data_IF_417582611090
#
_entry.id   IF_417582611090
#
_cell.length_a   1.000
_cell.length_b   1.000
_cell.length_c   1.000
_cell.angle_alpha   90.00
_cell.angle_beta   90.00
_cell.angle_gamma   90.00
#
_symmetry.space_group_name_H-M   'P 1'
#
loop_
_entity.id
_entity.type
_entity.pdbx_description
1 polymer ?
#
# COMPACT_ATOMS: atom_id res chain seq x y z
N UNK A 1 27.47 8.78 -3.19
CA UNK A 1 27.07 8.13 -4.09
C UNK A 1 26.53 9.49 -5.02
N UNK A 2 26.51 9.01 -6.19
CA UNK A 2 25.89 9.81 -7.14
C UNK A 2 23.95 9.82 -6.99
N UNK A 3 23.54 10.87 -6.88
CA UNK A 3 22.64 11.19 -6.21
C UNK A 3 20.78 10.18 -7.45
N UNK A 4 21.20 9.03 -7.63
CA UNK A 4 20.74 8.46 -8.87
C UNK A 4 20.07 7.46 -8.63
N UNK A 5 20.26 6.95 -6.77
CA UNK A 5 19.60 5.82 -6.36
C UNK A 5 20.70 4.33 -6.73
N UNK A 6 20.69 3.56 -6.27
CA UNK A 6 21.14 2.26 -5.83
C UNK A 6 21.09 1.71 -7.50
N UNK A 7 22.36 0.95 -7.61
CA UNK A 7 21.77 -0.44 -8.76
C UNK A 7 21.57 -1.63 -8.10
N UNK A 8 21.27 -2.20 -8.54
CA UNK A 8 21.54 -4.05 -7.91
C UNK A 8 22.92 -3.98 -7.38
N UNK A 9 23.86 -4.05 -8.03
CA UNK A 9 25.41 -4.72 -7.68
C UNK A 9 25.49 -3.39 -6.56
N UNK A 10 24.74 -2.06 -5.84
CA UNK A 10 25.29 -1.59 -4.55
C UNK A 10 24.76 -2.15 -3.39
N UNK A 11 23.91 -3.34 -3.64
CA UNK A 11 22.98 -3.79 -2.58
C UNK A 11 24.21 -4.96 -1.29
N UNK A 12 23.86 -5.07 -0.45
CA UNK A 12 24.45 -6.20 0.68
C UNK A 12 23.66 -6.45 1.54
N UNK A 13 23.57 -7.96 1.77
CA UNK A 13 22.77 -8.82 2.56
C UNK A 13 22.75 -7.35 4.54
N UNK A 14 21.92 -7.71 4.80
CA UNK A 14 22.25 -6.86 6.10
C UNK A 14 22.02 -5.28 5.86
N UNK A 15 22.38 -4.71 4.84
CA UNK A 15 22.60 -3.00 4.81
C UNK A 15 21.18 -2.45 5.44
N UNK A 16 21.44 -1.15 6.26
CA UNK A 16 20.42 -0.19 5.78
C UNK A 16 20.59 1.03 4.87
N UNK A 17 18.99 1.12 4.26
CA UNK A 17 19.59 2.02 3.19
C UNK A 17 19.12 3.57 4.32
N UNK A 18 19.91 4.55 4.24
CA UNK A 18 19.83 5.79 4.38
C UNK A 18 18.23 6.10 4.79
N UNK A 19 17.58 6.79 5.56
CA UNK A 19 16.60 6.80 5.64
C UNK A 19 15.91 8.37 4.57
N UNK A 20 14.67 8.78 4.12
CA UNK A 20 14.74 9.97 4.23
C UNK A 20 14.06 10.56 4.83
N UNK A 21 13.69 11.84 4.86
CA UNK A 21 13.35 12.84 5.80
C UNK A 21 12.42 12.34 6.22
N UNK A 22 12.12 12.36 7.81
CA UNK A 22 10.84 12.39 9.17
C UNK A 22 9.76 13.60 8.06
N UNK A 23 8.63 12.49 8.60
CA UNK A 23 6.98 13.78 8.01
C UNK A 23 6.71 13.91 9.01
N UNK A 24 6.28 15.02 9.34
CA UNK A 24 4.70 15.32 10.47
C UNK A 24 3.83 15.47 9.74
N UNK A 25 2.90 13.96 10.14
CA UNK A 25 1.76 14.51 9.17
C UNK A 25 0.59 15.51 10.16
N UNK A 26 -0.36 15.89 8.91
CA UNK A 26 -0.82 17.21 9.11
C UNK A 26 -1.86 16.85 8.69
N UNK A 27 -3.71 17.56 9.11
CA UNK A 27 -4.79 17.85 8.23
C UNK A 27 -4.52 18.08 6.94
N UNK A 28 -3.62 18.49 6.33
CA UNK A 28 -2.98 19.07 4.63
C UNK A 28 -3.22 17.47 4.25
N UNK A 29 -2.47 17.01 4.56
CA UNK A 29 -2.12 16.00 4.23
C UNK A 29 -3.43 14.73 3.96
N UNK A 30 -3.70 14.24 4.99
CA UNK A 30 -4.90 14.39 5.08
C UNK A 30 -6.37 14.66 3.63
N UNK A 31 -6.25 15.85 3.71
CA UNK A 31 -7.14 16.62 2.84
C UNK A 31 -7.13 16.43 1.27
N UNK A 32 -4.98 16.11 0.98
CA UNK A 32 -4.58 15.93 -0.22
C UNK A 32 -4.94 14.24 -0.61
N UNK A 33 -4.59 13.74 0.41
CA UNK A 33 -5.08 12.43 0.15
C UNK A 33 -6.05 11.74 -0.71
N UNK A 34 -7.49 12.34 0.58
CA UNK A 34 -8.68 12.21 0.26
C UNK A 34 -9.24 12.56 -0.85
N UNK A 35 -8.67 14.12 -1.59
CA UNK A 35 -9.17 14.70 -2.60
C UNK A 35 -8.34 13.94 -3.94
N UNK A 36 -7.37 13.18 -3.97
CA UNK A 36 -6.48 12.10 -5.08
C UNK A 36 -7.32 10.92 -5.11
N UNK A 37 -7.66 10.43 -3.54
CA UNK A 37 -8.43 9.43 -3.96
C UNK A 37 -9.75 8.99 -3.67
N UNK A 38 -10.82 10.46 -3.64
CA UNK A 38 -11.84 9.96 -3.39
C UNK A 38 -12.43 9.12 -1.70
N UNK A 39 -10.98 9.28 -0.92
CA UNK A 39 -11.21 8.21 0.37
C UNK A 39 -12.48 8.89 1.61
N UNK A 40 -13.38 7.75 1.71
CA UNK A 40 -14.78 8.44 2.78
C UNK A 40 -14.72 8.45 4.21
N UNK A 41 -13.39 7.72 4.57
CA UNK A 41 -12.94 6.53 5.56
C UNK A 41 -13.76 7.88 6.66
N UNK A 42 -14.51 7.20 7.05
CA UNK A 42 -15.21 8.54 7.80
C UNK A 42 -15.23 8.90 9.37
N UNK A 43 -13.87 7.71 10.09
CA UNK A 43 -13.39 8.61 11.55
C UNK A 43 -12.33 9.59 10.59
N UNK A 44 -11.38 9.47 9.54
CA UNK A 44 -10.26 10.45 9.42
C UNK A 44 -11.16 11.93 8.40
N UNK A 45 -11.97 11.74 8.13
CA UNK A 45 -12.82 13.16 8.02
C UNK A 45 -14.07 13.90 8.84
N UNK A 46 -14.20 13.27 9.77
CA UNK A 46 -14.40 13.47 11.47
C UNK A 46 -14.07 12.95 12.46
N UNK A 47 -13.40 14.14 12.96
CA UNK A 47 -13.09 14.13 14.20
C UNK A 47 -13.74 13.31 15.90
N UNK A 48 -15.24 14.38 15.48
CA UNK A 48 -16.74 13.67 16.83
C UNK A 48 -16.23 12.26 16.19
N UNK A 49 -16.88 11.59 15.11
CA UNK A 49 -16.58 10.04 15.09
C UNK A 49 -15.86 9.40 15.68
N UNK A 50 -14.31 9.99 14.90
CA UNK A 50 -13.09 9.51 16.11
C UNK A 50 -13.13 9.25 17.42
N UNK A 51 -13.60 10.67 17.81
CA UNK A 51 -13.58 10.56 18.82
C UNK A 51 -14.86 9.62 20.02
N UNK A 52 -15.43 9.31 19.34
CA UNK A 52 -16.76 8.74 19.37
C UNK A 52 -16.77 7.11 19.57
N UNK A 53 -15.73 6.93 18.55
CA UNK A 53 -15.50 5.14 18.57
C UNK A 53 -13.72 5.17 19.07
N UNK A 54 -12.87 5.91 19.36
CA UNK A 54 -11.46 5.67 20.18
C UNK A 54 -11.60 6.37 21.51
N UNK A 55 -12.35 7.24 21.69
CA UNK A 55 -12.06 8.23 23.06
C UNK A 55 -10.80 8.94 22.86
N UNK A 56 -10.40 9.07 21.93
CA UNK A 56 -8.91 10.02 21.44
C UNK A 56 -9.68 11.41 21.47
N UNK A 57 -8.93 12.67 21.76
CA UNK A 57 -9.26 13.98 21.56
C UNK A 57 -8.54 14.31 20.23
N UNK A 58 -7.48 13.57 19.65
CA UNK A 58 -6.88 13.68 18.58
C UNK A 58 -8.19 14.04 16.95
N UNK A 59 -7.32 13.89 15.76
CA UNK A 59 -7.77 13.55 14.57
C UNK A 59 -7.06 12.01 13.50
N UNK A 60 -7.82 11.39 13.60
CA UNK A 60 -6.85 10.28 12.51
C UNK A 60 -6.83 10.27 11.50
N UNK A 61 -5.06 10.27 10.92
CA UNK A 61 -4.43 9.89 10.12
C UNK A 61 -4.77 9.24 9.15
N UNK A 62 -5.88 8.92 7.72
CA UNK A 62 -6.28 7.87 7.12
C UNK A 62 -5.29 6.69 6.88
N UNK A 63 -5.96 5.61 7.67
CA UNK A 63 -4.99 4.24 6.89
C UNK A 63 -4.44 4.22 5.99
N UNK A 64 -4.77 4.67 5.02
CA UNK A 64 -4.20 4.15 4.01
C UNK A 64 -3.32 5.52 3.40
N UNK A 65 -3.09 6.40 3.84
CA UNK A 65 -2.05 7.47 3.84
C UNK A 65 -1.07 7.20 4.89
N UNK A 66 -1.25 6.66 6.01
CA UNK A 66 -0.01 5.97 6.45
C UNK A 66 0.96 5.39 5.83
N UNK A 67 0.35 4.18 5.30
CA UNK A 67 0.67 3.22 3.97
C UNK A 67 0.96 3.77 2.93
N UNK A 68 0.64 4.86 2.53
CA UNK A 68 0.88 5.34 1.48
C UNK A 68 2.45 6.22 1.66
N UNK A 69 2.86 6.68 2.80
CA UNK A 69 4.04 7.07 3.50
C UNK A 69 5.41 6.06 3.66
N UNK A 70 4.79 5.21 4.62
CA UNK A 70 5.60 3.64 5.03
C UNK A 70 6.08 3.26 3.49
N UNK A 71 5.02 3.37 2.14
CA UNK A 71 6.21 2.56 0.95
C UNK A 71 6.69 3.93 0.43
N UNK A 72 6.57 4.88 0.19
CA UNK A 72 6.98 6.16 -0.43
C UNK A 72 8.38 6.16 0.28
N UNK A 73 8.50 6.33 1.42
CA UNK A 73 9.61 6.63 1.89
C UNK A 73 10.94 6.04 1.38
N UNK A 74 10.50 4.49 1.38
CA UNK A 74 11.30 3.33 1.17
C UNK A 74 12.01 3.32 -0.46
N UNK A 75 11.28 4.19 -1.50
CA UNK A 75 11.56 4.41 -2.56
C UNK A 75 13.19 4.98 -2.74
N UNK A 76 13.52 5.49 -2.39
CA UNK A 76 15.45 5.46 -2.08
C UNK A 76 15.94 4.54 -2.49
N UNK A 77 15.61 3.59 -1.76
CA UNK A 77 16.07 1.71 -2.24
C UNK A 77 15.71 1.67 -3.67
N UNK A 78 14.56 2.12 -4.46
CA UNK A 78 14.41 1.62 -5.50
C UNK A 78 14.02 2.58 -6.50
N UNK A 79 14.59 3.51 -6.76
CA UNK A 79 14.58 4.57 -7.71
C UNK A 79 14.76 3.98 -8.94
N UNK A 80 15.21 3.45 -9.35
CA UNK A 80 15.83 2.50 -10.29
C UNK A 80 15.04 0.94 -10.73
N UNK A 81 14.12 0.87 -9.39
CA UNK A 81 13.39 -0.79 -9.68
C UNK A 81 12.58 -0.55 -11.02
N UNK A 82 12.79 -1.87 -11.74
CA UNK A 82 12.04 -2.30 -12.72
C UNK A 82 10.66 -2.84 -12.57
N UNK A 83 10.53 -3.41 -11.43
CA UNK A 83 9.24 -3.31 -10.62
C UNK A 83 9.02 -3.81 -9.38
N UNK A 84 8.13 -3.88 -8.96
CA UNK A 84 7.80 -4.45 -7.37
C UNK A 84 7.25 -5.69 -7.74
N UNK A 85 7.94 -7.22 -7.37
CA UNK A 85 7.04 -7.95 -7.25
C UNK A 85 5.86 -8.43 -6.64
N UNK A 86 6.14 -8.01 -5.01
CA UNK A 86 4.88 -8.22 -4.15
C UNK A 86 4.86 -7.54 -3.21
N UNK A 87 4.20 -7.19 -2.02
CA UNK A 87 4.58 -6.94 -0.66
C UNK A 87 3.83 -8.40 -0.20
N UNK A 88 4.60 -8.16 1.06
CA UNK A 88 3.86 -9.44 2.17
C UNK A 88 4.43 -8.81 3.66
N UNK A 89 3.54 -9.84 4.40
CA UNK A 89 3.58 -10.12 5.87
C UNK A 89 2.82 -8.64 6.51
N UNK A 90 2.34 -7.87 5.35
CA UNK A 90 2.17 -6.28 6.14
C UNK A 90 1.09 -6.48 7.17
N UNK A 91 1.76 -5.73 8.19
CA UNK A 91 1.42 -5.32 9.49
C UNK A 91 0.83 -3.78 10.22
N UNK A 92 -0.18 -3.35 10.19
CA UNK A 92 -0.36 -1.86 11.00
C UNK A 92 -0.31 -2.22 12.47
N UNK A 93 0.25 -1.70 12.91
CA UNK A 93 0.50 -2.32 14.37
C UNK A 93 -0.81 -1.05 15.42
N UNK A 94 -0.43 0.38 14.51
CA UNK A 94 -1.88 1.14 15.26
C UNK A 94 -1.99 2.46 14.34
N UNK A 95 -2.87 2.88 14.94
CA UNK A 95 -3.59 3.72 13.93
C UNK A 95 -2.42 5.39 14.61
N UNK A 96 -2.08 5.80 13.24
CA UNK A 96 -1.46 7.65 13.77
C UNK A 96 -2.35 8.18 13.92
N UNK A 97 -2.74 9.28 14.68
CA UNK A 97 -3.05 10.98 14.69
C UNK A 97 -2.35 11.83 14.21
N UNK A 98 -3.35 13.20 13.60
CA UNK A 98 -2.36 14.27 13.07
C UNK A 98 -1.47 14.97 14.43
N UNK A 99 -0.35 15.32 13.82
CA UNK A 99 1.02 15.68 14.26
C UNK A 99 2.14 14.71 14.48
N UNK A 100 1.78 13.81 14.80
CA UNK A 100 2.82 12.43 14.47
C UNK A 100 3.81 12.64 13.87
N UNK A 101 5.24 13.06 14.26
CA UNK A 101 6.35 12.60 13.02
C UNK A 101 6.51 10.79 12.95
N UNK A 102 6.61 10.70 11.62
CA UNK A 102 6.36 9.38 10.82
C UNK A 102 8.02 9.27 10.21
N UNK A 103 8.84 8.16 10.59
CA UNK A 103 10.30 7.82 10.18
C UNK A 103 10.51 6.18 9.69
N UNK A 104 10.39 6.05 8.07
CA UNK A 104 10.58 4.92 7.52
C UNK A 104 11.83 4.24 7.14
N UNK A 105 12.19 2.94 7.78
CA UNK A 105 13.78 2.75 7.77
C UNK A 105 13.54 1.06 6.60
N UNK A 106 14.32 0.90 6.07
CA UNK A 106 14.85 0.03 5.06
C UNK A 106 15.85 -1.13 5.13
N UNK A 107 15.85 -2.42 5.56
CA UNK A 107 16.94 -3.16 5.71
C UNK A 107 16.84 -4.23 3.99
N UNK A 108 18.05 -4.48 3.82
CA UNK A 108 18.05 -5.55 3.14
C UNK A 108 18.58 -7.18 3.67
N UNK A 109 17.39 -7.80 3.11
CA UNK A 109 17.05 -9.44 3.89
C UNK A 109 17.52 -10.33 3.04
N UNK A 110 17.93 -10.00 1.66
CA UNK A 110 18.17 -10.96 0.97
C UNK A 110 18.63 -10.40 -0.81
N UNK A 111 19.35 -11.00 -1.48
CA UNK A 111 19.31 -10.97 -2.44
C UNK A 111 19.74 -12.02 -3.59
N UNK A 112 19.53 -11.95 -4.76
CA UNK A 112 19.31 -12.98 -5.72
C UNK A 112 19.41 -13.05 -7.14
N UNK A 113 20.36 -13.25 -7.72
CA UNK A 113 20.40 -12.68 -9.16
C UNK A 113 19.08 -13.35 -9.70
N UNK A 114 18.44 -12.41 -11.18
CA UNK A 114 17.54 -12.93 -11.69
C UNK A 114 17.95 -13.07 -13.09
N UNK A 115 17.52 -13.69 -13.72
CA UNK A 115 17.51 -13.86 -15.37
C UNK A 115 17.81 -12.53 -15.93
N UNK A 116 18.36 -11.81 -16.51
CA UNK A 116 18.78 -10.98 -17.60
C UNK A 116 17.40 -11.00 -18.84
N UNK A 117 17.04 -9.91 -18.91
CA UNK A 117 16.28 -9.87 -20.08
C UNK A 117 16.52 -9.22 -21.41
N UNK A 118 17.07 -9.58 -21.94
CA UNK A 118 18.34 -9.32 -23.33
C UNK A 118 19.24 -8.52 -22.78
N UNK A 119 19.81 -7.68 -22.56
CA UNK A 119 21.15 -6.90 -22.70
C UNK A 119 21.13 -6.32 -21.30
N UNK A 120 19.96 -6.48 -20.09
CA UNK A 120 19.30 -6.05 -19.11
C UNK A 120 19.67 -6.66 -18.18
N UNK A 121 20.73 -6.55 -16.91
CA UNK A 121 20.95 -7.33 -15.95
C UNK A 121 20.47 -6.80 -14.79
N UNK A 122 20.19 -7.73 -14.19
CA UNK A 122 19.17 -7.50 -13.42
C UNK A 122 18.57 -8.42 -11.91
N UNK A 123 18.50 -8.06 -10.62
CA UNK A 123 18.67 -9.03 -9.60
C UNK A 123 17.48 -8.58 -8.55
N UNK A 124 16.82 -9.56 -7.81
CA UNK A 124 15.47 -9.01 -6.69
C UNK A 124 16.44 -8.71 -5.51
N UNK A 125 15.76 -7.77 -4.69
CA UNK A 125 16.15 -7.37 -3.57
C UNK A 125 15.25 -7.17 -2.92
N UNK A 126 15.46 -8.52 -1.32
CA UNK A 126 14.20 -8.42 -0.36
C UNK A 126 14.69 -7.44 0.60
N UNK A 127 13.48 -6.62 1.02
CA UNK A 127 13.83 -5.21 1.51
C UNK A 127 12.78 -5.71 2.77
N UNK A 128 13.05 -5.42 4.33
CA UNK A 128 12.38 -5.38 4.89
C UNK A 128 11.84 -4.00 6.02
N UNK A 129 10.64 -3.45 6.20
CA UNK A 129 10.56 -1.72 6.27
C UNK A 129 9.72 -2.11 7.73
N UNK A 130 10.53 -1.24 8.58
CA UNK A 130 10.04 -0.47 9.74
C UNK A 130 9.48 0.92 9.79
N UNK A 131 8.12 1.22 9.93
CA UNK A 131 7.67 2.43 10.05
C UNK A 131 7.85 3.11 11.30
N UNK A 132 7.92 3.84 12.19
CA UNK A 132 7.59 3.92 13.54
C UNK A 132 7.41 5.42 13.73
N UNK A 133 6.61 5.93 14.71
CA UNK A 133 6.33 7.32 14.61
C UNK A 133 6.45 7.73 16.56
N UNK A 134 5.68 9.59 16.78
CA UNK A 134 6.02 9.37 18.20
C UNK A 134 5.73 8.72 19.29
N UNK A 135 4.52 7.95 18.86
CA UNK A 135 4.11 7.26 19.43
C UNK A 135 4.24 5.06 19.74
N UNK A 136 5.59 5.49 18.75
CA UNK A 136 6.17 4.00 18.84
C UNK A 136 5.75 3.28 17.31
N UNK A 137 6.12 1.99 17.12
CA UNK A 137 5.96 1.43 15.70
C UNK A 137 4.78 1.47 15.11
N UNK A 138 4.47 1.89 13.72
CA UNK A 138 3.16 2.07 12.99
C UNK A 138 2.82 0.99 12.17
N UNK A 139 4.13 0.44 11.78
CA UNK A 139 4.07 -0.67 10.28
C UNK A 139 4.77 -1.21 10.32
N UNK A 140 4.88 -2.61 9.90
CA UNK A 140 5.90 -3.63 9.58
C UNK A 140 5.58 -4.29 7.98
N UNK A 141 6.38 -4.76 7.16
CA UNK A 141 6.70 -5.25 6.21
C UNK A 141 7.64 -5.72 5.19
N UNK A 142 7.65 -6.47 4.48
CA UNK A 142 8.49 -6.98 3.24
C UNK A 142 7.79 -6.65 2.13
N UNK A 143 9.28 -6.17 0.88
CA UNK A 143 8.80 -5.79 -0.27
C UNK A 143 9.95 -6.82 -1.14
N UNK A 144 9.49 -7.15 -2.12
CA UNK A 144 10.78 -7.78 -3.43
C UNK A 144 10.41 -7.28 -4.37
N UNK A 145 11.54 -5.82 -4.85
CA UNK A 145 11.92 -5.03 -6.06
C UNK A 145 13.03 -5.60 -6.95
N UNK A 146 12.62 -5.30 -8.22
CA UNK A 146 13.43 -6.24 -9.33
C UNK A 146 14.34 -4.81 -9.64
N UNK A 147 15.33 -4.72 -9.22
CA UNK A 147 16.55 -4.10 -9.65
C UNK A 147 17.53 -4.19 -11.37
N UNK A 148 17.73 -3.09 -11.31
CA UNK A 148 18.77 -2.95 -12.81
C UNK A 148 20.39 -2.98 -12.41
N UNK A 149 21.38 -4.18 -12.95
CA UNK A 149 22.59 -3.98 -12.44
C UNK A 149 23.46 -3.39 -13.72
N UNK A 150 24.67 -2.63 -12.97
CA UNK A 150 25.45 -2.06 -13.85
C UNK A 150 25.89 -2.84 -14.94
N UNK A 151 26.41 -3.76 -14.46
CA UNK A 151 28.27 -4.56 -15.12
C UNK A 151 27.75 -6.03 -15.32
N UNK A 152 26.57 -6.62 -14.75
CA UNK A 152 26.60 -8.11 -14.82
C UNK A 152 25.27 -8.72 -13.48
N UNK A 153 25.66 -10.03 -13.69
CA UNK A 153 25.08 -10.56 -12.17
C UNK A 153 26.29 -11.42 -11.41
N UNK A 154 26.10 -10.30 -10.13
CA UNK A 154 27.04 -10.67 -9.05
C UNK A 154 27.22 -11.89 -8.56
N UNK A 155 26.53 -13.02 -8.72
CA UNK A 155 26.23 -14.25 -8.34
C UNK A 155 25.69 -14.23 -6.65
N UNK A 156 24.92 -13.34 -6.30
CA UNK A 156 24.04 -13.74 -5.45
C UNK A 156 22.82 -14.70 -5.46
N UNK A 157 22.31 -15.59 -4.53
CA UNK A 157 21.70 -16.78 -4.46
C UNK A 157 20.90 -16.55 -2.84
N UNK A 158 20.53 -15.66 -2.42
CA UNK A 158 19.91 -16.16 -0.89
C UNK A 158 18.76 -16.47 -1.63
N UNK A 159 17.98 -17.39 -0.79
CA UNK A 159 16.47 -17.76 -0.70
C UNK A 159 15.49 -16.74 -0.38
N UNK A 160 15.29 -15.82 -1.27
CA UNK A 160 13.87 -14.91 -0.98
C UNK A 160 12.80 -15.61 -0.80
N UNK A 161 11.73 -15.31 -0.20
CA UNK A 161 10.44 -15.84 0.02
C UNK A 161 9.75 -15.26 -0.99
N UNK A 162 8.85 -16.22 -1.17
CA UNK A 162 7.83 -15.56 -2.75
C UNK A 162 6.68 -14.61 -1.57
N UNK A 163 5.44 -14.30 -2.22
CA UNK A 163 4.28 -13.78 -1.35
C UNK A 163 3.62 -14.90 -0.17
N UNK A 164 3.33 -13.67 0.71
CA UNK A 164 2.85 -14.96 1.86
C UNK A 164 1.86 -15.36 1.95
N UNK A 165 1.92 -16.54 2.27
CA UNK A 165 0.28 -17.41 2.53
C UNK A 165 -0.66 -16.59 3.56
N UNK A 166 -2.19 -16.61 3.48
CA UNK A 166 -2.64 -15.29 4.14
C UNK A 166 -2.75 -16.05 6.21
N UNK A 167 -2.43 -14.85 6.74
CA UNK A 167 -2.31 -15.20 7.94
C UNK A 167 -3.71 -15.51 8.67
N UNK A 168 -3.84 -16.44 9.52
CA UNK A 168 -5.07 -16.50 10.26
C UNK A 168 -5.67 -15.36 11.19
N UNK A 169 -6.42 -15.22 10.92
CA UNK A 169 -7.42 -13.74 11.61
C UNK A 169 -6.75 -14.01 13.32
N UNK A 170 -7.13 -14.96 13.69
CA UNK A 170 -6.80 -14.87 15.09
C UNK A 170 -5.11 -14.32 15.22
N UNK A 171 -4.38 -14.30 14.57
CA UNK A 171 -3.12 -14.04 14.89
C UNK A 171 -3.05 -12.80 14.45
N UNK A 172 -3.91 -11.81 13.90
CA UNK A 172 -4.01 -10.44 13.27
C UNK A 172 -4.79 -9.68 14.79
N UNK A 173 -5.55 -10.25 15.81
CA UNK A 173 -6.52 -9.77 16.67
C UNK A 173 -5.55 -8.72 17.57
N UNK A 174 -4.65 -9.10 17.59
CA UNK A 174 -3.62 -8.33 18.66
C UNK A 174 -3.13 -6.58 17.82
N UNK A 175 -3.71 -6.62 16.41
CA UNK A 175 -3.49 -5.00 15.77
C UNK A 175 -4.89 -4.83 15.62
N UNK A 176 -5.88 -5.00 16.03
CA UNK A 176 -7.30 -4.45 16.23
C UNK A 176 -7.08 -3.48 17.34
N UNK A 177 -7.47 -2.02 17.29
CA UNK A 177 -7.23 -1.01 17.90
C UNK A 177 -8.70 -1.18 18.97
N UNK A 178 -7.90 -0.68 20.00
CA UNK A 178 -9.52 -0.66 21.44
C UNK A 178 -10.46 0.41 20.87
N UNK A 179 -10.85 0.55 19.88
CA UNK A 179 -11.89 1.25 19.28
C UNK A 179 -13.44 0.30 19.35
N UNK A 180 -14.51 1.23 19.68
CA UNK A 180 -15.77 0.65 19.77
C UNK A 180 -16.87 0.92 18.46
N UNK A 181 -17.20 -0.16 17.87
CA UNK A 181 -17.87 0.23 16.42
C UNK A 181 -19.44 0.14 16.34
N UNK A 182 -19.98 -1.11 17.97
CA UNK A 182 -21.07 -1.14 18.12
C UNK A 182 -22.50 0.10 17.56
N UNK A 183 -21.91 1.34 17.88
CA UNK A 183 -23.14 2.53 17.09
C UNK A 183 -23.29 2.57 15.57
N UNK A 184 -21.96 1.82 14.73
CA UNK A 184 -21.96 2.21 13.52
C UNK A 184 -23.15 1.58 12.65
N UNK A 185 -23.40 1.81 11.86
CA UNK A 185 -24.12 0.63 11.14
C UNK A 185 -23.17 -0.55 10.20
N UNK A 186 -23.69 -1.74 10.72
CA UNK A 186 -23.16 -2.98 10.25
C UNK A 186 -23.62 -2.83 8.66
N UNK A 187 -22.90 -3.38 7.29
CA UNK A 187 -22.88 -3.58 6.80
C UNK A 187 -23.23 -4.95 6.15
N UNK A 188 -24.06 -5.84 6.22
CA UNK A 188 -24.71 -7.25 5.45
C UNK A 188 -23.53 -7.68 4.58
N UNK A 189 -22.82 -8.29 4.85
CA UNK A 189 -22.13 -9.30 3.41
C UNK A 189 -21.90 -10.41 3.75
N UNK A 190 -22.53 -11.33 2.53
CA UNK A 190 -21.78 -12.73 2.62
C UNK A 190 -20.61 -13.76 2.34
N UNK A 191 -20.03 -14.81 3.00
CA UNK A 191 -18.78 -15.27 2.78
C UNK A 191 -18.89 -15.34 1.42
N UNK A 192 -17.66 -15.49 0.86
CA UNK A 192 -17.73 -15.20 -0.61
C UNK A 192 -18.57 -14.37 -1.90
N UNK A 193 -19.17 -14.06 -1.32
CA UNK A 193 -20.19 -12.64 -2.30
C UNK A 193 -19.08 -11.82 -2.59
N UNK A 194 -19.73 -11.10 -3.97
CA UNK A 194 -18.73 -10.21 -4.58
C UNK A 194 -19.64 -9.06 -4.53
N UNK A 195 -18.98 -8.47 -4.75
CA UNK A 195 -19.74 -6.54 -4.94
C UNK A 195 -18.64 -5.98 -5.83
N UNK A 196 -19.61 -5.45 -7.08
CA UNK A 196 -18.83 -4.20 -7.15
C UNK A 196 -19.28 -2.84 -6.75
N UNK A 197 -18.29 -1.99 -6.87
CA UNK A 197 -18.17 -0.51 -6.72
C UNK A 197 -19.21 0.69 -7.96
N UNK A 198 -20.24 0.74 -7.80
CA UNK A 198 -21.35 1.47 -9.16
C UNK A 198 -20.51 3.00 -9.52
N UNK A 199 -19.49 3.27 -8.51
CA UNK A 199 -19.26 4.57 -8.97
C UNK A 199 -18.06 4.59 -10.28
N UNK A 200 -17.61 3.58 -9.90
CA UNK A 200 -15.85 3.16 -10.39
C UNK A 200 -14.66 4.62 -10.73
N UNK A 201 -13.66 4.79 -10.77
CA UNK A 201 -12.59 5.38 -10.26
C UNK A 201 -12.12 6.00 -11.35
N UNK A 202 -11.67 7.18 -11.93
CA UNK A 202 -10.68 7.60 -12.67
C UNK A 202 -8.83 7.75 -12.04
N UNK A 203 -8.07 7.57 -12.49
CA UNK A 203 -6.66 7.50 -12.08
C UNK A 203 -6.14 9.07 -12.21
N UNK A 204 -5.74 10.15 -11.73
CA UNK A 204 -6.04 11.21 -11.71
C UNK A 204 -4.70 11.66 -10.35
N UNK A 205 -4.01 13.04 -10.78
CA UNK A 205 -3.11 13.67 -9.79
C UNK A 205 -2.17 12.82 -9.39
N UNK A 206 -1.91 11.34 -10.47
CA UNK A 206 -0.87 10.13 -9.74
C UNK A 206 0.67 10.70 -9.21
N UNK A 207 1.09 12.07 -10.27
CA UNK A 207 2.57 12.45 -9.40
C UNK A 207 2.05 13.47 -7.86
N UNK A 208 1.09 14.06 -7.83
CA UNK A 208 1.10 14.38 -6.49
C UNK A 208 1.30 13.29 -5.41
N UNK A 209 0.61 12.44 -5.30
CA UNK A 209 0.29 11.43 -4.90
C UNK A 209 2.31 10.69 -4.23
N UNK A 210 2.21 10.38 -5.64
CA UNK A 210 3.78 10.29 -5.21
C UNK A 210 4.80 11.19 -4.82
N UNK A 211 4.35 12.69 -4.80
CA UNK A 211 5.50 13.64 -4.37
C UNK A 211 5.15 13.51 -3.01
N UNK A 212 3.82 13.52 -2.51
CA UNK A 212 3.58 14.02 -0.80
C UNK A 212 3.86 13.04 0.18
N UNK A 213 4.25 11.91 -0.45
CA UNK A 213 4.67 10.38 -0.17
C UNK A 213 6.07 10.44 0.19
N UNK A 214 6.91 11.54 -0.11
CA UNK A 214 8.67 11.11 -0.79
C UNK A 214 8.59 9.76 -1.51
N UNK A 215 8.07 9.26 -2.42
CA UNK A 215 7.95 8.40 -3.61
C UNK A 215 8.88 8.79 -4.72
N UNK A 216 10.23 8.19 -5.11
CA UNK A 216 11.61 8.57 -5.81
C UNK A 216 11.25 7.41 -6.89
N UNK A 217 11.02 6.96 -7.00
CA UNK A 217 10.78 5.81 -8.13
C UNK A 217 11.05 6.95 -9.39
N UNK A 218 11.96 6.74 -10.32
CA UNK A 218 11.90 7.49 -11.49
C UNK A 218 10.69 7.19 -12.53
N UNK A 219 9.86 6.23 -12.48
CA UNK A 219 8.71 5.65 -13.58
C UNK A 219 7.42 6.19 -13.63
N UNK A 220 7.48 6.95 -11.91
CA UNK A 220 6.35 7.70 -11.55
C UNK A 220 6.28 9.44 -12.20
N UNK A 221 7.07 9.85 -12.36
CA UNK A 221 7.99 11.09 -12.58
C UNK A 221 8.44 11.40 -14.02
N UNK A 222 9.24 10.17 -14.96
CA UNK A 222 9.63 10.37 -16.29
C UNK A 222 9.18 9.05 -17.07
N UNK A 223 8.77 9.52 -18.12
CA UNK A 223 8.27 8.09 -19.23
C UNK A 223 9.35 7.31 -19.76
N UNK A 224 10.51 8.51 -19.70
CA UNK A 224 11.69 7.97 -20.43
C UNK A 224 12.20 6.32 -19.59
N UNK A 225 11.85 6.64 -18.63
CA UNK A 225 11.95 5.43 -17.37
C UNK A 225 11.84 4.31 -17.56
N UNK A 226 10.27 4.33 -18.34
CA UNK A 226 9.31 2.87 -18.33
C UNK A 226 9.42 2.46 -20.14
N UNK A 227 9.46 1.38 -19.52
CA UNK A 227 9.07 0.05 -20.88
C UNK A 227 7.61 1.14 -21.68
N UNK A 228 6.80 1.77 -21.19
CA UNK A 228 5.60 1.94 -21.94
C UNK A 228 5.90 3.50 -22.89
N UNK A 229 7.34 4.06 -22.59
CA UNK A 229 7.19 5.47 -22.87
C UNK A 229 6.39 6.71 -22.18
N UNK A 230 5.58 5.97 -21.30
CA UNK A 230 4.69 7.09 -20.45
C UNK A 230 4.95 6.88 -18.59
N UNK A 231 4.92 7.36 -18.15
CA UNK A 231 4.98 7.93 -16.61
C UNK A 231 3.98 6.29 -16.17
N UNK A 232 4.46 5.31 -15.58
CA UNK A 232 3.50 4.60 -14.82
C UNK A 232 2.95 4.92 -13.68
N UNK A 233 1.80 4.59 -13.30
CA UNK A 233 1.10 5.50 -11.68
C UNK A 233 1.96 4.39 -10.80
N UNK A 234 2.22 5.16 -9.23
CA UNK A 234 2.28 4.34 -8.37
C UNK A 234 1.18 3.20 -7.99
N UNK A 235 1.60 2.22 -8.16
CA UNK A 235 0.90 1.02 -7.69
C UNK A 235 0.01 1.30 -6.24
N UNK A 236 0.69 1.81 -5.16
CA UNK A 236 -0.57 2.60 -4.26
C UNK A 236 -1.61 3.53 -4.42
N UNK A 237 -1.46 4.35 -5.71
CA UNK A 237 -2.29 4.91 -5.81
C UNK A 237 -3.75 4.22 -6.31
N UNK A 238 -3.69 2.77 -6.99
CA UNK A 238 -4.59 1.87 -7.48
C UNK A 238 -5.08 1.38 -6.10
N UNK A 239 -4.04 1.12 -5.56
CA UNK A 239 -4.80 0.23 -3.88
C UNK A 239 -5.28 1.70 -3.32
N UNK A 240 -5.33 2.77 -3.17
CA UNK A 240 -5.74 3.93 -2.99
C UNK A 240 -7.20 4.00 -2.77
N UNK A 241 -7.53 4.13 -4.87
CA UNK A 241 -8.96 4.11 -5.27
C UNK A 241 -9.32 2.60 -4.40
N UNK A 242 -8.79 1.68 -4.21
CA UNK A 242 -9.22 0.39 -4.22
C UNK A 242 -9.84 -0.02 -2.62
N UNK A 243 -9.16 1.06 -1.74
CA UNK A 243 -9.29 1.42 0.05
C UNK A 243 -10.88 2.44 -0.57
N UNK A 244 -10.60 3.25 -1.50
CA UNK A 244 -11.98 4.01 -0.88
C UNK A 244 -13.10 3.27 -1.75
N UNK A 245 -13.11 2.66 -3.02
CA UNK A 245 -14.05 1.81 -3.29
C UNK A 245 -14.60 1.31 -2.22
N UNK A 246 -13.36 0.78 -1.43
CA UNK A 246 -14.31 -0.45 -0.37
C UNK A 246 -14.86 0.50 0.53
N UNK A 247 -14.23 1.40 0.77
CA UNK A 247 -15.05 2.65 1.86
C UNK A 247 -16.16 2.76 1.73
N UNK A 248 -16.69 3.15 0.07
CA UNK A 248 -17.93 3.26 -0.58
C UNK A 248 -18.97 2.01 -0.27
N UNK A 249 -18.75 1.10 -0.25
CA UNK A 249 -19.34 -0.38 -0.28
C UNK A 249 -19.34 -0.86 1.25
N UNK A 250 -18.53 -0.88 1.89
CA UNK A 250 -18.46 -0.92 3.34
C UNK A 250 -18.46 0.34 4.07
N UNK A 251 -19.45 1.26 4.28
CA UNK A 251 -18.97 2.58 5.13
C UNK A 251 -18.41 2.24 6.60
N UNK A 252 -18.53 1.11 6.93
CA UNK A 252 -18.31 0.99 8.72
C UNK A 252 -16.77 0.85 9.06
N UNK A 253 -15.82 0.60 7.46
CA UNK A 253 -14.39 0.36 7.81
C UNK A 253 -13.49 1.05 8.29
N UNK A 254 -13.35 0.81 9.64
CA UNK A 254 -12.52 1.69 10.77
C UNK A 254 -10.68 1.82 10.30
N UNK A 255 -10.25 0.44 10.08
CA UNK A 255 -9.37 0.63 10.03
C UNK A 255 -8.57 -0.65 8.99
N UNK A 256 -7.91 -0.51 8.18
CA UNK A 256 -6.93 -1.68 7.56
C UNK A 256 -5.81 -2.34 8.80
N UNK A 257 -6.01 -3.35 8.94
CA UNK A 257 -4.84 -3.91 10.45
C UNK A 257 -3.81 -5.00 9.25
N UNK A 258 -3.84 -5.43 8.50
CA UNK A 258 -2.97 -6.23 7.58
C UNK A 258 -3.22 -6.20 6.25
N UNK A 259 -2.30 -6.76 5.59
CA UNK A 259 -2.97 -7.57 4.17
C UNK A 259 -1.89 -8.69 3.60
N UNK A 260 -2.92 -9.44 3.30
CA UNK A 260 -1.77 -10.50 2.77
C UNK A 260 -0.90 -10.84 1.86
N UNK A 261 -1.10 -9.79 0.58
CA UNK A 261 -0.98 -9.46 -0.48
C UNK A 261 -0.98 -8.20 -1.04
N UNK A 262 -0.65 -8.01 -2.42
CA UNK A 262 -1.00 -6.92 -3.07
C UNK A 262 -0.47 -7.07 -4.49
N UNK A 263 -0.67 -7.14 -4.92
CA UNK A 263 0.18 -7.61 -6.93
C UNK A 263 -0.48 -7.25 -7.97
N UNK A 264 0.27 -6.36 -8.28
CA UNK A 264 0.20 -5.45 -9.57
C UNK A 264 0.49 -6.50 -11.02
N UNK A 265 -0.84 -7.05 -11.36
CA UNK A 265 -0.93 -7.85 -12.74
C UNK A 265 -0.66 -6.95 -13.85
N UNK A 266 -0.91 -5.69 -13.93
CA UNK A 266 -0.77 -4.55 -15.20
C UNK A 266 -0.63 -3.56 -15.06
N UNK A 267 0.10 -2.66 -15.94
CA UNK A 267 -0.07 -0.91 -15.50
C UNK A 267 -1.14 -0.66 -15.28
N UNK A 268 -1.18 0.70 -14.55
CA UNK A 268 -2.29 1.92 -14.77
C UNK A 268 -1.61 3.06 -15.39
N UNK A 269 -2.26 3.79 -16.11
CA UNK A 269 -1.72 4.89 -16.03
C UNK A 269 -2.55 5.79 -16.43
N UNK A 270 -2.26 7.64 -15.80
CA UNK A 270 -3.02 8.70 -15.95
C UNK A 270 -3.88 8.92 -16.65
N UNK A 271 -5.14 9.03 -16.34
CA UNK A 271 -6.41 9.07 -17.02
C UNK A 271 -7.34 7.89 -17.47
N UNK A 272 -6.83 6.38 -16.91
CA UNK A 272 -7.36 5.43 -16.97
C UNK A 272 -8.44 5.35 -15.76
N UNK A 273 -10.01 4.66 -16.34
CA UNK A 273 -10.86 4.51 -15.12
C UNK A 273 -10.82 2.90 -15.35
N UNK A 274 -10.99 3.00 -13.33
CA UNK A 274 -11.40 1.35 -12.82
C UNK A 274 -12.38 1.38 -12.36
N UNK A 275 -12.57 -0.05 -12.21
CA UNK A 275 -13.98 -0.34 -12.03
C UNK A 275 -13.21 -1.34 -10.92
N UNK A 276 -13.68 -1.64 -9.25
CA UNK A 276 -13.38 -2.63 -8.34
C UNK A 276 -14.21 -3.18 -8.32
N UNK A 277 -13.92 -4.72 -7.79
CA UNK A 277 -14.91 -5.83 -7.25
C UNK A 277 -14.03 -6.69 -5.79
N UNK A 278 -15.42 -6.30 -4.88
CA UNK A 278 -14.87 -6.88 -3.48
C UNK A 278 -15.11 -8.29 -3.24
N UNK A 279 -14.64 -9.32 -2.82
CA UNK A 279 -15.27 -10.44 -2.40
C UNK A 279 -14.54 -10.73 -0.93
N UNK A 280 -15.50 -10.95 -0.14
CA UNK A 280 -15.27 -11.22 1.25
C UNK A 280 -14.49 -13.04 1.65
N UNK A 281 -14.02 -13.10 1.64
CA UNK A 281 -13.35 -14.39 2.04
C UNK A 281 -13.36 -15.06 3.53
N UNK A 282 -13.08 -14.36 4.28
CA UNK A 282 -13.56 -14.40 5.84
C UNK A 282 -14.06 -13.45 6.61
N UNK A 283 -14.52 -13.91 7.77
CA UNK A 283 -14.53 -12.93 8.81
C UNK A 283 -14.16 -13.22 10.36
N UNK A 284 -14.21 -12.60 11.52
CA UNK A 284 -13.67 -13.03 12.83
C UNK A 284 -13.99 -12.12 13.60
N UNK A 285 -15.06 -12.18 14.75
CA UNK A 285 -15.86 -11.62 15.70
C UNK A 285 -14.55 -10.99 16.43
N UNK A 286 -14.29 -9.57 16.71
CA UNK A 286 -13.56 -9.48 17.83
C UNK A 286 -13.80 -8.29 18.75
N UNK A 287 -13.76 -7.90 19.76
CA UNK A 287 -13.91 -6.71 20.63
C UNK A 287 -14.06 -5.51 19.85
N UNK A 288 -15.15 -5.09 19.84
CA UNK A 288 -15.95 -3.78 19.10
C UNK A 288 -16.08 -3.69 18.05
N UNK A 289 -15.76 -4.88 17.39
CA UNK A 289 -16.39 -5.14 15.89
C UNK A 289 -16.12 -6.89 15.49
N UNK A 290 -15.53 -6.49 14.06
CA UNK A 290 -15.09 -8.09 13.67
C UNK A 290 -14.18 -7.82 12.64
N UNK A 291 -13.08 -8.61 12.07
CA UNK A 291 -12.04 -8.28 11.29
C UNK A 291 -12.34 -9.20 10.05
N UNK A 292 -12.74 -8.51 8.87
CA UNK A 292 -13.00 -9.04 7.18
C UNK A 292 -12.15 -9.04 6.50
N UNK A 293 -11.38 -10.20 5.91
CA UNK A 293 -10.42 -10.59 4.78
C UNK A 293 -11.16 -10.34 3.69
N UNK A 294 -10.92 -9.11 2.33
CA UNK A 294 -11.59 -9.35 1.36
C UNK A 294 -10.27 -9.96 0.44
N UNK A 295 -10.95 -10.04 -0.66
CA UNK A 295 -9.92 -10.33 -2.03
C UNK A 295 -10.44 -8.83 -2.54
N UNK A 296 -9.61 -7.76 -3.06
CA UNK A 296 -10.47 -6.69 -4.16
C UNK A 296 -9.09 -6.53 -5.08
N UNK A 297 -10.21 -6.34 -7.04
CA UNK A 297 -9.62 -6.56 -7.91
C UNK A 297 -9.92 -5.54 -8.43
N UNK A 298 -8.96 -4.95 -9.43
CA UNK A 298 -9.31 -3.44 -10.28
C UNK A 298 -8.89 -3.97 -11.69
N UNK A 299 -9.74 -3.47 -12.22
CA UNK A 299 -9.33 -3.77 -13.78
C UNK A 299 -9.63 -2.53 -14.45
N UNK A 300 -8.73 -2.49 -15.40
CA UNK A 300 -8.99 -0.76 -16.48
C UNK A 300 -10.36 -1.58 -17.26
N UNK A 301 -11.00 -0.22 -17.25
CA UNK A 301 -12.04 0.05 -18.24
C UNK A 301 -11.94 0.75 -19.34
N UNK A 302 -12.75 0.01 -20.68
CA UNK A 302 -12.52 1.09 -22.24
C UNK A 302 -13.33 2.25 -21.99
N UNK A 303 -13.33 2.95 -23.39
CA UNK A 303 -14.29 4.10 -23.65
C UNK A 303 -15.77 3.51 -23.70
N UNK A 304 -16.21 2.28 -23.50
CA UNK A 304 -16.99 1.66 -23.82
C UNK A 304 -17.94 0.96 -22.46
N UNK A 305 -17.29 0.80 -21.25
CA UNK A 305 -17.44 0.82 -20.24
C UNK A 305 -17.03 -0.89 -19.97
N UNK A 306 -16.11 -1.43 -20.69
CA UNK A 306 -16.43 -3.10 -21.04
C UNK A 306 -14.44 -3.20 -19.61
N UNK A 307 -14.99 -4.22 -18.70
CA UNK A 307 -13.54 -4.15 -17.84
C UNK A 307 -12.57 -5.40 -18.84
N UNK A 308 -11.64 -4.59 -18.72
CA UNK A 308 -10.54 -5.35 -19.59
C UNK A 308 -9.70 -6.64 -18.28
N UNK A 309 -8.58 -7.01 -18.35
CA UNK A 309 -7.75 -8.02 -17.63
C UNK A 309 -8.07 -6.94 -16.25
N UNK A 310 -7.19 -7.80 -14.99
CA UNK A 310 -7.15 -7.43 -13.70
C UNK A 310 -5.78 -6.66 -13.96
N UNK A 311 -5.90 -6.18 -13.12
CA UNK A 311 -4.42 -5.09 -13.12
C UNK A 311 -4.19 -4.77 -11.23
N UNK A 312 -4.74 -4.78 -10.56
CA UNK A 312 -4.54 -5.18 -9.48
C UNK A 312 -5.17 -6.44 -8.82
N UNK A 313 -4.45 -7.06 -7.57
CA UNK A 313 -5.46 -8.09 -6.56
C UNK A 313 -4.28 -7.73 -5.23
N UNK A 314 -5.45 -7.35 -4.22
CA UNK A 314 -5.34 -6.49 -3.11
C UNK A 314 -5.92 -7.60 -2.20
N UNK A 315 -5.29 -7.67 -0.92
CA UNK A 315 -6.21 -8.77 0.00
C UNK A 315 -5.91 -8.26 1.43
N UNK A 316 -6.69 -7.34 1.94
CA UNK A 316 -6.64 -6.23 2.94
C UNK A 316 -7.77 -7.09 4.36
N UNK A 317 -7.19 -7.23 5.05
CA UNK A 317 -8.09 -7.23 6.34
C UNK A 317 -7.81 -6.36 7.01
N UNK A 318 -9.72 -5.99 7.17
CA UNK A 318 -10.05 -4.72 7.85
C UNK A 318 -10.63 -5.03 8.84
N UNK A 319 -10.95 -3.75 9.99
CA UNK A 319 -11.69 -4.17 11.39
C UNK A 319 -12.73 -3.08 10.87
N UNK A 320 -13.82 -3.82 10.93
CA UNK A 320 -15.32 -2.88 10.81
C UNK A 320 -16.62 -3.35 11.51
N UNK A 321 -17.94 -2.63 11.96
CA UNK A 321 -19.14 -3.38 13.00
C UNK A 321 -19.27 -4.93 11.91
#
# INVERSE_FOLDING_TARGET
MDNDGPYYDDFKHGMTIPPLPAVTVTEADNVAYRMITGDQHFASADRGMYQHISGSRGALVSPGLVMQYAIGQTTNATRRAIANLYYRSVRVLRAVEVGETITTSTRVLGLADAKPKADQHRGKVWLGIETVGDNGPIAQYERCALVASRTGSPGHSDDIPGPSDPAPLQDLVGLVPSWNLDSLPATAWELEETRADAMRDHVDLAPSLARMTFNQAFVHRDGSASIYGKRLVYGGHVQGLAQASLSRVLPGVAAVVAWDGCDHLGPAFEGDLLEFRHQLQETLPVPGGQLMRFEIRAASVDEHGVAGSDILVWTPIVFAP
#
